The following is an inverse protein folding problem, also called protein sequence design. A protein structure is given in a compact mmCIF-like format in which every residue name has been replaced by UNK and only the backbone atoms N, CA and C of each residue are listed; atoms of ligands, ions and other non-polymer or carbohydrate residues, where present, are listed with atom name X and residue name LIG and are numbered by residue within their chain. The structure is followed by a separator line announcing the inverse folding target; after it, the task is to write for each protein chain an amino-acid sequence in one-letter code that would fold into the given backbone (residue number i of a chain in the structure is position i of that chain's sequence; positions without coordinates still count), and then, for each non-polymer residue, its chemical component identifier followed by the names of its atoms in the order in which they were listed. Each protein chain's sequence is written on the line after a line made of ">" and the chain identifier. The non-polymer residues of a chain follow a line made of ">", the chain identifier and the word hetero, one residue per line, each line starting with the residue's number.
data_IF_961667715441
#
_entry.id   IF_961667715441
#
_cell.length_a   1.000
_cell.length_b   1.000
_cell.length_c   1.000
_cell.angle_alpha   90.00
_cell.angle_beta   90.00
_cell.angle_gamma   90.00
#
_symmetry.space_group_name_H-M   'P 1'
#
loop_
_entity.id
_entity.type
_entity.pdbx_description
1 polymer ?
#
# COMPACT_ATOMS: atom_id res chain seq x y z
N UNK A 1 -23.33 -39.26 85.58
CA UNK A 1 -23.32 -38.22 85.66
C UNK A 1 -22.12 -37.60 84.17
N UNK A 2 -22.78 -36.77 83.43
CA UNK A 2 -22.16 -35.86 82.21
C UNK A 2 -21.99 -36.82 81.12
N UNK A 3 -22.68 -36.09 80.15
CA UNK A 3 -23.36 -35.44 78.60
C UNK A 3 -22.02 -35.38 78.27
N UNK A 4 -22.19 -36.03 76.62
CA UNK A 4 -22.09 -35.48 75.20
C UNK A 4 -21.75 -34.24 75.08
N UNK A 5 -20.55 -33.97 74.34
CA UNK A 5 -20.85 -33.52 72.78
C UNK A 5 -20.32 -33.80 72.05
N UNK A 6 -20.56 -33.68 70.57
CA UNK A 6 -19.48 -33.86 69.41
C UNK A 6 -18.96 -32.85 68.88
N UNK A 7 -17.99 -32.60 68.18
CA UNK A 7 -17.67 -31.34 67.32
C UNK A 7 -16.36 -32.25 66.64
N UNK A 8 -16.84 -32.13 65.13
CA UNK A 8 -16.17 -32.60 63.84
C UNK A 8 -15.58 -31.83 63.25
N UNK A 9 -14.40 -32.09 62.65
CA UNK A 9 -13.04 -31.88 62.00
C UNK A 9 -13.69 -30.92 60.83
N UNK A 10 -14.15 -29.51 60.24
CA UNK A 10 -13.89 -29.80 58.88
C UNK A 10 -12.67 -28.55 58.89
N UNK A 11 -11.95 -29.47 58.04
CA UNK A 11 -10.41 -28.84 57.06
C UNK A 11 -11.42 -28.21 56.16
N UNK A 12 -10.95 -26.73 56.68
CA UNK A 12 -11.14 -25.65 55.51
C UNK A 12 -10.66 -25.66 54.33
N UNK A 13 -11.08 -25.78 53.44
CA UNK A 13 -11.18 -25.57 51.51
C UNK A 13 -11.23 -24.45 51.28
N UNK A 14 -10.47 -23.28 51.31
CA UNK A 14 -10.02 -22.16 50.93
C UNK A 14 -10.39 -21.90 49.52
N UNK A 15 -11.08 -22.34 48.69
CA UNK A 15 -11.23 -21.84 47.12
C UNK A 15 -10.97 -20.35 47.01
N UNK A 16 -9.70 -20.40 46.67
CA UNK A 16 -9.27 -19.08 45.94
C UNK A 16 -10.03 -19.43 44.39
N UNK A 17 -11.05 -18.31 44.44
CA UNK A 17 -11.65 -18.34 42.85
C UNK A 17 -10.32 -17.24 42.13
N UNK A 18 -9.91 -17.43 41.19
CA UNK A 18 -9.25 -16.53 40.23
C UNK A 18 -9.80 -15.46 39.95
N UNK A 19 -9.06 -14.68 40.37
CA UNK A 19 -10.01 -13.38 40.11
C UNK A 19 -9.53 -12.86 38.21
N UNK A 20 -10.34 -13.30 37.55
CA UNK A 20 -10.28 -12.41 36.57
C UNK A 20 -9.61 -11.23 36.50
N UNK A 21 -8.10 -10.53 36.50
CA UNK A 21 -7.69 -9.96 35.92
C UNK A 21 -8.54 -8.80 34.80
N UNK A 22 -9.27 -8.06 35.00
CA UNK A 22 -9.44 -7.15 33.96
C UNK A 22 -8.42 -6.85 33.32
N UNK A 23 -7.77 -7.20 32.08
CA UNK A 23 -7.14 -6.80 31.22
C UNK A 23 -7.73 -5.89 30.83
N UNK A 24 -7.20 -4.67 31.53
CA UNK A 24 -7.81 -2.77 30.98
C UNK A 24 -7.08 -2.85 29.96
N UNK A 25 -7.73 -2.69 29.28
CA UNK A 25 -7.18 -2.00 27.60
C UNK A 25 -7.33 -0.71 28.02
N UNK A 26 -6.01 -0.47 28.05
CA UNK A 26 -5.78 1.50 27.96
C UNK A 26 -6.06 1.83 27.09
N UNK A 27 -7.13 2.98 27.05
CA UNK A 27 -7.27 3.76 25.86
C UNK A 27 -6.08 4.94 25.81
N UNK A 28 -5.30 4.54 24.78
CA UNK A 28 -3.97 4.95 24.70
C UNK A 28 -4.06 6.88 24.54
N UNK A 29 -5.33 6.89 24.20
CA UNK A 29 -5.90 8.60 23.24
C UNK A 29 -6.26 9.42 25.12
N UNK A 30 -5.90 8.73 26.05
CA UNK A 30 -6.28 9.28 27.57
C UNK A 30 -5.61 8.85 28.40
N UNK A 31 -4.40 8.69 28.14
CA UNK A 31 -3.20 8.03 28.81
C UNK A 31 -2.92 9.57 30.26
N UNK A 32 -2.93 9.46 31.31
CA UNK A 32 -3.21 10.77 32.16
C UNK A 32 -2.13 10.66 33.32
N UNK A 33 -1.44 9.10 33.29
CA UNK A 33 -0.36 9.16 34.39
C UNK A 33 0.91 8.24 33.24
N UNK A 34 2.11 8.72 33.94
CA UNK A 34 3.55 7.84 33.32
C UNK A 34 3.83 6.76 33.51
N UNK A 35 2.88 5.55 34.41
CA UNK A 35 2.81 4.35 33.96
C UNK A 35 1.93 4.17 32.52
N UNK A 36 0.76 4.60 32.69
CA UNK A 36 -0.13 4.36 31.71
C UNK A 36 0.83 4.65 30.10
N UNK A 37 1.51 5.68 30.15
CA UNK A 37 2.12 6.28 29.22
C UNK A 37 2.97 5.59 28.49
N UNK A 38 3.87 5.04 29.90
CA UNK A 38 4.84 3.80 29.93
C UNK A 38 4.24 2.37 28.73
N UNK A 39 3.48 2.16 29.33
CA UNK A 39 2.61 0.77 28.91
C UNK A 39 2.00 1.03 27.72
N UNK A 40 1.54 1.98 27.20
CA UNK A 40 1.51 2.25 25.68
C UNK A 40 2.22 2.45 24.67
N UNK A 41 3.37 2.93 24.90
CA UNK A 41 4.50 3.07 24.70
C UNK A 41 5.54 1.79 24.33
N UNK A 42 5.29 0.83 25.61
CA UNK A 42 5.82 -0.34 25.69
C UNK A 42 4.39 -1.37 24.15
N UNK A 43 3.62 -1.26 24.25
CA UNK A 43 2.31 -1.56 23.58
C UNK A 43 2.37 -1.60 22.45
N UNK A 44 3.02 -0.18 21.70
CA UNK A 44 2.94 0.56 20.35
C UNK A 44 4.38 -0.35 20.09
N UNK A 45 5.59 -0.21 20.52
CA UNK A 45 6.35 -0.90 20.12
C UNK A 45 6.19 -2.59 20.02
N UNK A 46 5.50 -2.64 20.68
CA UNK A 46 5.49 -4.76 20.27
C UNK A 46 4.27 -4.79 19.32
N UNK A 47 3.58 -4.02 19.18
CA UNK A 47 2.65 -4.11 17.87
C UNK A 47 3.31 -3.81 16.41
N UNK A 48 4.59 -2.42 16.67
CA UNK A 48 5.17 -2.42 15.66
C UNK A 48 5.95 -3.43 15.15
N UNK A 49 6.91 -4.00 16.34
CA UNK A 49 7.85 -5.11 15.74
C UNK A 49 7.42 -6.63 15.51
N UNK A 50 6.02 -6.72 16.24
CA UNK A 50 5.13 -7.78 15.28
C UNK A 50 5.13 -7.48 13.83
N UNK A 51 4.48 -6.10 13.28
CA UNK A 51 3.96 -6.29 12.08
C UNK A 51 5.48 -6.18 11.22
N UNK A 52 6.67 -5.78 11.98
CA UNK A 52 7.90 -5.90 11.14
C UNK A 52 7.89 -7.38 10.99
N UNK A 53 8.19 -8.69 11.80
CA UNK A 53 8.33 -9.67 12.00
C UNK A 53 7.56 -10.23 10.71
N UNK A 54 6.40 -9.83 10.77
CA UNK A 54 5.64 -10.23 9.65
C UNK A 54 5.44 -9.77 8.36
N UNK A 55 6.26 -8.62 7.97
CA UNK A 55 6.95 -8.24 6.66
C UNK A 55 8.10 -8.89 6.46
N UNK A 56 9.01 -8.78 7.02
CA UNK A 56 10.23 -9.90 7.03
C UNK A 56 10.16 -11.05 6.65
N UNK A 57 9.24 -11.90 7.20
CA UNK A 57 8.69 -13.27 6.50
C UNK A 57 8.12 -13.61 5.25
N UNK A 58 7.36 -12.37 4.83
CA UNK A 58 6.88 -12.43 3.72
C UNK A 58 7.87 -12.07 2.12
N UNK A 59 8.80 -11.48 3.25
CA UNK A 59 10.27 -11.14 2.50
C UNK A 59 11.25 -12.79 1.88
N UNK A 60 11.13 -13.08 3.19
CA UNK A 60 11.74 -14.52 3.28
C UNK A 60 11.33 -15.23 2.35
N UNK A 61 10.11 -15.31 1.92
CA UNK A 61 9.36 -16.61 1.59
C UNK A 61 9.84 -16.67 -0.16
N UNK A 62 9.39 -15.13 -0.54
CA UNK A 62 9.78 -15.03 -2.20
C UNK A 62 11.32 -14.94 -2.21
N UNK A 63 12.56 -15.36 -1.45
CA UNK A 63 14.01 -14.87 -1.66
C UNK A 63 14.31 -16.37 -1.91
N UNK A 64 15.46 -16.55 -2.62
CA UNK A 64 16.34 -17.57 -2.63
C UNK A 64 17.29 -17.99 -1.62
N UNK A 65 18.26 -19.53 -1.00
CA UNK A 65 18.86 -19.08 -0.25
C UNK A 65 20.01 -17.53 0.03
N UNK A 66 20.31 -17.45 -1.51
CA UNK A 66 21.27 -15.96 -0.90
C UNK A 66 20.81 -15.11 -0.90
N UNK A 67 19.41 -14.70 -1.41
CA UNK A 67 18.43 -13.45 -1.08
C UNK A 67 18.12 -13.53 0.64
N UNK A 68 17.90 -14.78 1.37
CA UNK A 68 17.52 -15.06 2.51
C UNK A 68 18.63 -14.77 3.67
N UNK A 69 19.57 -14.97 2.91
CA UNK A 69 20.89 -14.93 3.89
C UNK A 69 21.42 -12.95 3.89
N UNK A 70 21.39 -12.38 2.37
CA UNK A 70 20.90 -11.49 3.18
C UNK A 70 20.31 -10.45 3.18
N UNK A 71 18.96 -10.81 3.20
CA UNK A 71 18.05 -9.86 3.69
C UNK A 71 18.09 -10.08 5.48
N UNK A 72 18.57 -11.30 5.89
CA UNK A 72 18.83 -11.55 7.33
C UNK A 72 19.84 -10.82 7.82
N UNK A 73 20.83 -10.37 7.35
CA UNK A 73 22.48 -9.86 7.66
C UNK A 73 21.90 -7.99 7.36
N UNK A 74 21.53 -7.89 6.37
CA UNK A 74 20.77 -6.41 6.35
C UNK A 74 19.47 -5.90 7.86
N UNK A 75 19.01 -7.10 8.42
CA UNK A 75 17.93 -6.41 8.75
C UNK A 75 18.55 -6.70 10.55
N UNK A 76 19.66 -7.64 10.72
CA UNK A 76 20.15 -7.50 12.01
C UNK A 76 21.13 -6.35 12.20
N UNK A 77 22.13 -5.93 10.52
CA UNK A 77 22.41 -4.57 10.73
C UNK A 77 21.22 -3.20 10.90
N UNK A 78 20.36 -3.57 11.16
CA UNK A 78 19.21 -2.45 10.65
C UNK A 78 18.82 -2.42 12.46
N UNK A 79 18.98 -3.41 13.12
CA UNK A 79 18.63 -3.37 14.29
C UNK A 79 19.96 -2.93 15.28
N UNK A 80 20.97 -3.04 14.68
CA UNK A 80 22.02 -2.59 15.76
C UNK A 80 21.50 -1.06 15.51
N UNK A 81 21.55 -0.15 13.86
CA UNK A 81 21.26 0.67 13.93
C UNK A 81 20.24 1.51 14.41
N UNK A 82 18.86 0.93 14.73
CA UNK A 82 18.13 0.89 15.36
C UNK A 82 17.52 1.48 16.58
N UNK A 83 18.64 0.36 17.70
CA UNK A 83 19.16 0.61 18.75
C UNK A 83 20.21 1.30 19.33
N UNK A 84 21.06 1.68 18.55
CA UNK A 84 22.21 2.67 18.98
C UNK A 84 21.12 4.31 18.77
N UNK A 85 20.74 4.23 17.57
CA UNK A 85 19.64 5.66 17.08
C UNK A 85 19.06 5.96 18.61
N UNK A 86 18.40 5.41 18.73
CA UNK A 86 16.56 5.25 19.67
C UNK A 86 17.56 5.38 21.31
N UNK A 87 19.10 4.97 21.31
CA UNK A 87 19.74 5.32 22.36
C UNK A 87 19.93 6.77 22.04
N UNK A 88 20.60 7.38 21.41
CA UNK A 88 21.04 8.75 21.42
C UNK A 88 20.29 10.05 21.67
N UNK A 89 18.81 9.25 20.88
CA UNK A 89 17.71 10.07 20.65
C UNK A 89 17.38 10.62 21.98
N UNK A 90 17.27 9.30 22.82
CA UNK A 90 16.98 9.24 24.44
C UNK A 90 17.96 9.87 25.35
N UNK A 91 19.12 9.75 24.84
CA UNK A 91 20.29 10.94 25.36
C UNK A 91 20.08 12.66 25.56
N UNK A 92 19.27 13.12 24.23
CA UNK A 92 18.93 14.23 23.85
C UNK A 92 18.17 15.22 25.03
N UNK A 93 17.42 14.20 25.65
CA UNK A 93 16.58 14.65 26.85
C UNK A 93 17.12 14.48 28.09
N UNK A 94 18.36 14.54 28.14
CA UNK A 94 19.49 14.23 29.14
C UNK A 94 18.72 13.44 30.56
N UNK A 95 18.28 12.28 30.52
CA UNK A 95 18.29 11.40 31.10
C UNK A 95 17.08 12.01 31.89
N UNK A 96 16.69 10.60 33.28
CA UNK A 96 15.30 10.52 33.85
C UNK A 96 14.40 9.50 33.42
N UNK A 97 12.75 9.63 34.15
CA UNK A 97 11.73 9.23 33.47
C UNK A 97 11.22 9.13 32.19
N UNK A 98 11.37 10.12 31.37
CA UNK A 98 10.78 10.27 30.03
C UNK A 98 12.19 9.61 28.92
N UNK A 99 13.50 9.48 29.35
CA UNK A 99 14.04 8.96 28.65
C UNK A 99 14.18 7.51 27.87
N UNK A 100 13.26 6.71 28.67
CA UNK A 100 12.88 5.85 28.44
C UNK A 100 11.57 5.58 27.47
N UNK A 101 10.93 6.34 27.59
CA UNK A 101 9.27 6.71 26.66
C UNK A 101 10.31 7.14 25.67
N UNK A 102 11.04 8.21 25.60
CA UNK A 102 11.44 8.68 24.25
C UNK A 102 11.92 7.44 23.84
N UNK A 103 12.71 6.63 23.92
CA UNK A 103 13.61 5.50 23.43
C UNK A 103 12.27 4.48 22.75
N UNK A 104 11.45 4.45 23.57
CA UNK A 104 10.43 3.70 23.10
C UNK A 104 9.66 4.23 21.98
N UNK A 105 9.16 5.34 21.93
CA UNK A 105 8.34 6.34 20.76
C UNK A 105 9.25 5.89 19.50
N UNK A 106 10.88 5.89 19.59
CA UNK A 106 11.70 6.27 18.77
C UNK A 106 11.73 4.66 17.89
N UNK A 107 11.81 3.85 19.25
CA UNK A 107 11.88 2.32 18.64
C UNK A 107 10.99 1.91 17.91
N UNK A 108 9.15 2.30 18.08
CA UNK A 108 8.13 1.98 17.51
C UNK A 108 8.13 2.66 16.22
N UNK A 109 8.75 4.02 16.19
CA UNK A 109 8.80 4.69 15.14
C UNK A 109 9.21 4.14 13.68
N UNK A 110 10.62 4.21 14.38
CA UNK A 110 11.67 3.35 13.14
C UNK A 110 11.15 1.97 12.67
N UNK A 111 10.35 1.65 13.35
CA UNK A 111 10.25 -0.28 13.07
C UNK A 111 9.14 0.10 12.07
N UNK A 112 7.84 0.94 12.44
CA UNK A 112 6.96 1.31 11.42
C UNK A 112 7.76 1.26 9.90
N UNK A 113 8.65 2.74 10.11
CA UNK A 113 9.36 2.83 8.97
C UNK A 113 9.85 1.42 7.87
N UNK A 114 10.46 0.99 8.33
CA UNK A 114 11.52 -0.19 8.33
C UNK A 114 10.43 -1.26 7.59
N UNK A 115 9.11 -1.73 8.34
CA UNK A 115 8.03 -2.54 7.95
C UNK A 115 7.17 -2.06 6.80
N UNK A 116 7.40 -0.89 7.14
CA UNK A 116 6.69 0.03 5.45
C UNK A 116 7.81 -0.23 3.94
N UNK A 117 8.93 -0.37 4.12
CA UNK A 117 10.21 -0.39 3.12
C UNK A 117 10.41 -1.94 3.10
N UNK A 118 9.96 -3.01 3.99
CA UNK A 118 9.82 -4.29 3.52
C UNK A 118 8.86 -4.54 2.91
N UNK A 119 7.61 -3.83 3.12
CA UNK A 119 6.52 -4.46 1.94
C UNK A 119 6.94 -3.52 0.65
N UNK A 120 7.06 -2.28 0.75
CA UNK A 120 7.84 -1.79 -0.48
C UNK A 120 8.24 -2.81 -1.88
N UNK A 121 9.56 -3.37 -0.49
CA UNK A 121 10.72 -4.40 -1.60
C UNK A 121 9.46 -5.87 -1.97
N UNK A 122 9.22 -6.44 -0.71
CA UNK A 122 8.28 -7.74 -1.09
C UNK A 122 7.34 -7.21 -2.29
N UNK A 123 6.41 -5.92 -2.05
CA UNK A 123 5.37 -5.83 -3.41
C UNK A 123 5.97 -5.97 -4.82
N UNK A 124 7.34 -5.37 -4.81
CA UNK A 124 8.76 -5.21 -5.88
C UNK A 124 8.73 -6.65 -5.92
N UNK A 125 9.50 -7.14 -5.24
CA UNK A 125 9.48 -8.47 -5.69
C UNK A 125 8.23 -9.66 -6.60
N UNK A 126 7.68 -8.97 -6.27
CA UNK A 126 6.48 -10.43 -6.07
C UNK A 126 5.70 -9.23 -8.04
N UNK A 127 6.00 -8.47 -8.00
CA UNK A 127 5.76 -7.63 -9.82
C UNK A 127 6.40 -8.38 -10.57
N UNK A 128 7.76 -8.71 -9.91
CA UNK A 128 8.61 -9.37 -10.78
C UNK A 128 8.44 -10.58 -11.15
N UNK A 129 8.08 -11.41 -10.04
CA UNK A 129 7.80 -12.87 -10.24
C UNK A 129 6.60 -13.26 -10.73
N UNK A 130 5.39 -12.52 -11.05
CA UNK A 130 4.81 -12.96 -11.81
C UNK A 130 4.39 -13.15 -13.22
N UNK A 131 4.42 -14.54 -13.85
CA UNK A 131 4.86 -14.91 -15.24
C UNK A 131 4.02 -14.26 -15.95
N UNK A 132 3.02 -12.87 -15.85
CA UNK A 132 2.76 -11.89 -16.78
C UNK A 132 3.70 -10.59 -16.84
N UNK A 133 4.73 -10.60 -15.73
CA UNK A 133 5.35 -9.50 -16.00
C UNK A 133 7.09 -9.95 -16.36
N UNK A 134 6.64 -11.32 -17.14
CA UNK A 134 7.91 -11.82 -17.91
C UNK A 134 7.46 -11.93 -19.58
N UNK A 135 6.82 -10.85 -19.86
CA UNK A 135 6.39 -10.38 -21.04
C UNK A 135 7.65 -9.58 -21.87
N UNK A 136 8.47 -8.98 -21.38
CA UNK A 136 9.92 -8.22 -22.10
C UNK A 136 9.66 -8.77 -23.69
N UNK A 137 8.44 -8.51 -24.40
CA UNK A 137 8.00 -8.05 -25.64
C UNK A 137 7.06 -7.11 -25.56
N UNK A 138 6.77 -6.41 -24.41
CA UNK A 138 6.14 -5.04 -25.06
C UNK A 138 6.48 -4.57 -26.87
N UNK A 139 5.55 -5.01 -27.23
CA UNK A 139 5.60 -4.45 -28.55
C UNK A 139 5.22 -3.00 -28.48
N UNK A 140 5.86 -2.08 -29.47
CA UNK A 140 6.44 -0.81 -29.00
C UNK A 140 5.05 0.27 -28.14
N UNK A 141 3.54 0.07 -28.38
CA UNK A 141 2.97 0.82 -27.37
C UNK A 141 1.47 -0.09 -26.59
N UNK A 142 1.27 -0.57 -26.32
CA UNK A 142 0.49 -1.37 -25.35
C UNK A 142 0.29 -0.89 -23.83
N UNK A 143 -0.62 -0.97 -23.45
CA UNK A 143 -1.34 -0.61 -22.22
C UNK A 143 -1.50 -1.26 -21.57
N UNK A 144 -0.50 -1.34 -20.32
CA UNK A 144 -1.20 -2.13 -18.95
C UNK A 144 -1.55 -1.51 -17.85
N UNK A 145 -1.73 -2.46 -16.67
CA UNK A 145 -1.99 -1.69 -15.40
C UNK A 145 -0.63 -0.81 -14.70
N UNK A 146 0.71 -1.20 -15.60
CA UNK A 146 1.84 -0.43 -14.53
C UNK A 146 2.08 0.67 -15.78
N UNK A 147 1.97 0.46 -16.65
CA UNK A 147 2.61 1.38 -17.78
C UNK A 147 1.80 1.16 -19.17
N UNK A 148 2.30 2.27 -20.11
CA UNK A 148 2.10 2.49 -21.34
C UNK A 148 3.43 2.48 -22.33
N UNK A 149 3.46 1.12 -23.19
CA UNK A 149 4.85 0.96 -23.43
C UNK A 149 5.79 1.36 -22.35
N UNK A 150 7.37 2.44 -22.46
CA UNK A 150 8.41 2.58 -21.64
C UNK A 150 7.63 3.60 -20.70
N UNK A 151 6.62 3.62 -20.99
CA UNK A 151 6.25 5.18 -19.90
C UNK A 151 5.43 4.12 -18.41
N UNK A 152 6.01 4.43 -17.51
CA UNK A 152 5.47 3.98 -16.09
C UNK A 152 4.76 4.44 -15.79
N UNK A 153 3.63 4.42 -14.57
CA UNK A 153 2.80 5.12 -13.83
C UNK A 153 3.61 4.89 -12.51
N UNK A 154 3.79 5.80 -11.58
CA UNK A 154 4.74 6.62 -10.82
C UNK A 154 5.62 7.09 -10.50
N UNK A 155 6.37 7.15 -11.98
CA UNK A 155 7.87 7.64 -12.43
C UNK A 155 7.31 9.18 -12.66
N UNK A 156 8.27 9.76 -12.16
CA UNK A 156 8.25 11.66 -12.53
C UNK A 156 8.76 11.96 -14.12
N UNK A 157 8.19 12.65 -14.16
CA UNK A 157 8.16 13.62 -15.96
C UNK A 157 9.27 13.20 -16.53
N UNK A 158 9.89 14.00 -15.00
CA UNK A 158 12.24 14.69 -15.80
C UNK A 158 12.94 12.97 -16.10
N UNK A 159 12.19 11.87 -15.28
CA UNK A 159 12.59 10.44 -15.46
C UNK A 159 12.29 9.72 -17.21
N UNK A 160 11.55 9.91 -17.27
CA UNK A 160 10.52 9.78 -18.35
C UNK A 160 10.66 10.47 -19.64
N UNK A 161 11.41 11.73 -19.47
CA UNK A 161 11.81 12.56 -20.60
C UNK A 161 13.56 12.13 -20.98
N UNK A 162 14.26 11.73 -19.99
CA UNK A 162 15.60 11.07 -20.19
C UNK A 162 15.45 9.81 -20.95
N UNK A 163 14.53 9.16 -20.27
CA UNK A 163 14.31 7.54 -21.02
C UNK A 163 14.04 7.79 -22.41
N UNK A 164 12.75 8.72 -23.09
CA UNK A 164 12.56 8.41 -24.18
C UNK A 164 13.41 9.77 -25.22
N UNK A 165 14.27 10.37 -24.36
CA UNK A 165 14.90 11.76 -25.39
C UNK A 165 14.05 12.84 -25.98
N UNK A 166 12.55 13.00 -25.02
CA UNK A 166 11.91 13.79 -25.72
C UNK A 166 10.86 14.55 -24.80
N UNK A 167 10.35 15.44 -25.17
CA UNK A 167 9.76 16.16 -23.67
C UNK A 167 8.43 16.24 -23.76
N UNK A 168 7.68 16.30 -22.78
CA UNK A 168 5.89 16.13 -22.85
C UNK A 168 5.62 17.33 -23.17
N UNK A 169 4.33 17.58 -24.32
CA UNK A 169 3.58 18.43 -24.59
C UNK A 169 2.77 18.95 -23.73
N UNK A 170 2.16 19.94 -23.20
CA UNK A 170 1.06 20.19 -22.63
C UNK A 170 -0.37 19.96 -23.46
N UNK A 171 -1.13 19.64 -23.10
CA UNK A 171 -2.91 19.44 -23.44
C UNK A 171 -3.44 21.00 -22.94
N UNK A 172 -4.25 21.56 -23.73
CA UNK A 172 -5.58 22.10 -23.51
C UNK A 172 -5.91 22.27 -21.77
N UNK A 173 -6.11 21.18 -21.37
CA UNK A 173 -6.39 20.44 -20.43
C UNK A 173 -5.81 20.60 -18.89
N UNK A 174 -4.91 21.77 -18.64
CA UNK A 174 -3.95 21.61 -17.49
C UNK A 174 -2.80 23.27 -17.68
N UNK A 175 -3.01 24.28 -18.16
CA UNK A 175 -2.53 25.21 -18.47
C UNK A 175 -2.43 25.79 -17.24
N UNK A 176 -3.57 25.72 -16.27
CA UNK A 176 -3.67 27.36 -14.99
C UNK A 176 -2.78 26.65 -14.20
N UNK A 177 -2.68 25.35 -14.02
CA UNK A 177 -1.80 25.00 -12.21
C UNK A 177 -1.11 23.79 -12.83
N UNK A 178 0.40 23.70 -13.20
CA UNK A 178 1.34 22.73 -13.68
C UNK A 178 1.57 22.27 -12.38
N UNK A 179 1.58 22.70 -11.17
CA UNK A 179 2.35 22.29 -10.49
C UNK A 179 1.63 21.65 -9.65
N UNK A 180 -0.06 21.16 -9.81
CA UNK A 180 -0.51 20.11 -8.60
C UNK A 180 -1.02 18.99 -9.81
N UNK A 181 -1.48 19.44 -11.06
CA UNK A 181 -2.25 18.08 -11.84
C UNK A 181 -1.95 18.89 -13.14
N UNK A 182 -1.87 18.06 -14.68
CA UNK A 182 -1.95 19.17 -15.57
C UNK A 182 -2.06 17.41 -16.63
N UNK A 183 -3.05 17.55 -17.65
CA UNK A 183 -2.74 16.87 -18.99
C UNK A 183 -1.51 16.96 -19.94
N UNK A 184 -1.24 15.88 -20.32
CA UNK A 184 0.05 16.37 -21.35
C UNK A 184 -0.05 14.50 -22.11
N UNK A 185 0.94 14.85 -22.94
CA UNK A 185 1.38 13.81 -24.26
C UNK A 185 2.99 13.62 -24.69
N UNK A 186 3.25 12.61 -25.05
CA UNK A 186 4.76 12.70 -25.45
C UNK A 186 4.40 12.77 -26.63
N UNK A 187 4.96 13.47 -27.73
CA UNK A 187 5.03 13.48 -28.70
C UNK A 187 5.59 11.91 -29.97
N UNK A 188 5.99 11.06 -29.45
CA UNK A 188 6.13 9.65 -29.82
C UNK A 188 5.06 8.89 -29.59
N UNK A 189 3.81 9.05 -28.97
CA UNK A 189 3.04 8.25 -28.17
C UNK A 189 1.83 8.87 -28.35
N UNK A 190 1.51 9.95 -29.31
CA UNK A 190 0.31 10.84 -29.70
C UNK A 190 -1.52 10.00 -29.27
N UNK A 191 -1.48 8.80 -29.18
CA UNK A 191 -2.39 8.01 -28.51
C UNK A 191 -2.86 8.25 -27.31
N UNK A 192 -1.66 8.70 -26.37
CA UNK A 192 -1.94 8.32 -24.69
C UNK A 192 -1.87 9.81 -24.43
N UNK A 193 -3.04 10.42 -23.52
CA UNK A 193 -3.16 11.15 -22.60
C UNK A 193 -3.39 11.00 -21.35
N UNK A 194 -1.88 11.23 -20.67
CA UNK A 194 -1.41 11.22 -20.02
C UNK A 194 -1.83 12.65 -18.42
N UNK A 195 -1.90 11.52 -17.67
CA UNK A 195 -2.66 12.72 -16.20
C UNK A 195 -0.99 12.46 -15.55
N UNK A 196 -0.57 13.61 -15.34
CA UNK A 196 0.34 14.25 -14.41
C UNK A 196 0.54 14.89 -12.83
N UNK A 197 0.26 14.34 -11.85
CA UNK A 197 0.11 15.12 -10.64
C UNK A 197 1.06 15.07 -9.60
N UNK A 198 1.63 16.41 -9.25
CA UNK A 198 2.87 16.60 -8.82
C UNK A 198 4.37 16.44 -9.24
N UNK A 199 4.48 16.32 -11.08
CA UNK A 199 5.00 15.86 -11.63
C UNK A 199 5.59 14.30 -12.00
N UNK A 200 4.63 13.50 -11.23
CA UNK A 200 4.27 12.14 -11.37
C UNK A 200 3.50 11.79 -12.50
N UNK A 201 3.65 10.74 -13.61
CA UNK A 201 2.73 10.61 -14.61
C UNK A 201 1.78 9.41 -13.83
N UNK A 202 0.93 10.03 -13.44
CA UNK A 202 -0.05 8.60 -12.80
C UNK A 202 -1.47 7.78 -13.25
N UNK A 203 -1.87 8.19 -14.87
CA UNK A 203 -2.40 7.54 -15.89
C UNK A 203 -2.31 7.61 -16.94
N UNK A 204 -2.64 6.42 -17.90
CA UNK A 204 -2.65 7.04 -19.01
C UNK A 204 -4.04 6.79 -19.61
N UNK A 205 -4.77 7.79 -20.49
CA UNK A 205 -5.99 7.09 -21.20
C UNK A 205 -5.68 6.57 -22.55
N UNK A 206 -6.14 6.19 -23.26
CA UNK A 206 -6.01 5.39 -24.91
C UNK A 206 -6.96 5.98 -25.52
N UNK A 207 -6.65 6.09 -26.64
CA UNK A 207 -7.47 5.90 -28.05
C UNK A 207 -8.08 4.77 -28.09
N UNK A 208 -8.73 4.46 -29.39
CA UNK A 208 -9.16 2.88 -29.72
C UNK A 208 -8.17 1.98 -30.51
N UNK A 209 -7.25 2.76 -30.95
CA UNK A 209 -5.78 2.14 -31.46
C UNK A 209 -5.34 1.63 -30.68
N UNK A 210 -4.93 2.09 -29.62
CA UNK A 210 -4.34 0.81 -28.44
C UNK A 210 -4.85 -0.25 -27.87
N UNK A 211 -3.41 -1.12 -28.02
CA UNK A 211 -3.79 -2.40 -27.01
C UNK A 211 -3.46 -2.46 -25.81
N UNK A 212 -4.52 -3.17 -25.15
CA UNK A 212 -4.30 -3.22 -23.79
C UNK A 212 -3.86 -4.84 -23.51
N UNK A 213 -3.09 -5.31 -22.32
CA UNK A 213 -3.04 -6.62 -21.79
C UNK A 213 -3.93 -7.27 -20.98
N UNK A 214 -5.36 -6.76 -21.02
CA UNK A 214 -6.64 -7.34 -20.82
C UNK A 214 -7.36 -7.79 -22.09
N UNK A 215 -6.72 -7.34 -23.55
CA UNK A 215 -7.49 -7.83 -24.64
C UNK A 215 -8.90 -7.49 -24.87
N UNK A 216 -9.21 -6.42 -24.36
CA UNK A 216 -10.52 -5.74 -24.56
C UNK A 216 -10.37 -4.48 -25.34
N UNK A 217 -10.98 -4.24 -26.07
CA UNK A 217 -10.90 -2.72 -26.92
C UNK A 217 -12.27 -1.94 -26.90
N UNK A 218 -12.05 -0.61 -27.28
CA UNK A 218 -13.20 0.41 -27.40
C UNK A 218 -14.21 -0.56 -28.54
N UNK A 219 -15.60 -0.51 -28.23
CA UNK A 219 -16.45 -1.22 -28.99
C UNK A 219 -16.86 -2.43 -28.54
N UNK A 220 -16.16 -3.20 -27.81
CA UNK A 220 -16.66 -4.96 -27.36
C UNK A 220 -17.39 -4.59 -26.42
N UNK A 221 -18.64 -5.69 -25.98
CA UNK A 221 -19.68 -5.20 -25.22
C UNK A 221 -19.25 -5.23 -24.19
N UNK A 222 -20.83 -4.74 -22.85
CA UNK A 222 -20.43 -4.76 -21.48
C UNK A 222 -20.61 -5.89 -21.03
N UNK A 223 -21.26 -6.58 -21.74
CA UNK A 223 -21.64 -8.48 -21.32
C UNK A 223 -20.53 -9.65 -21.58
N UNK A 224 -19.76 -8.94 -22.42
CA UNK A 224 -18.82 -9.74 -22.96
C UNK A 224 -17.28 -9.23 -22.23
N UNK A 225 -17.35 -8.24 -21.57
CA UNK A 225 -16.15 -7.43 -20.43
C UNK A 225 -16.70 -8.45 -19.17
N UNK A 226 -17.74 -8.04 -18.98
CA UNK A 226 -18.46 -8.70 -17.59
C UNK A 226 -18.24 -10.17 -17.56
N UNK A 227 -18.55 -11.17 -18.29
CA UNK A 227 -18.37 -12.65 -18.23
C UNK A 227 -16.92 -12.83 -18.26
N UNK A 228 -15.52 -12.30 -19.18
CA UNK A 228 -14.42 -12.06 -19.51
C UNK A 228 -13.58 -11.62 -17.75
N UNK A 229 -14.14 -10.95 -16.95
CA UNK A 229 -14.05 -10.18 -15.92
C UNK A 229 -14.41 -10.34 -14.20
N UNK A 230 -15.38 -11.70 -14.12
CA UNK A 230 -16.73 -12.27 -13.06
C UNK A 230 -16.03 -11.12 -11.76
N UNK A 231 -14.82 -10.73 -11.34
CA UNK A 231 -14.29 -10.04 -10.21
C UNK A 231 -14.08 -8.76 -10.20
N UNK A 232 -14.24 -8.02 -11.47
CA UNK A 232 -14.05 -6.58 -11.47
C UNK A 232 -15.21 -5.72 -11.05
N UNK A 233 -14.48 -4.44 -10.36
CA UNK A 233 -15.53 -3.66 -9.95
C UNK A 233 -16.53 -2.89 -10.83
N UNK A 234 -17.70 -3.05 -10.71
CA UNK A 234 -18.44 -2.30 -11.67
C UNK A 234 -19.18 -1.19 -11.02
N UNK A 235 -19.34 -0.45 -11.09
CA UNK A 235 -20.02 1.17 -10.52
C UNK A 235 -20.82 1.88 -11.25
N UNK A 236 -21.69 2.78 -11.39
CA UNK A 236 -22.30 4.07 -12.09
C UNK A 236 -21.45 4.23 -11.82
N UNK A 237 -21.51 5.30 -13.47
CA UNK A 237 -20.52 6.16 -13.79
C UNK A 237 -21.40 7.76 -13.30
N UNK A 238 -20.69 8.96 -13.00
CA UNK A 238 -21.24 9.66 -12.15
C UNK A 238 -22.20 10.97 -12.52
N UNK A 239 -21.97 10.75 -14.16
CA UNK A 239 -22.34 12.11 -14.79
C UNK A 239 -23.51 11.50 -15.97
N UNK A 240 -23.08 10.02 -16.40
CA UNK A 240 -23.55 9.82 -18.07
C UNK A 240 -24.54 8.76 -17.31
N UNK A 241 -26.03 9.17 -17.73
CA UNK A 241 -27.15 8.24 -17.04
C UNK A 241 -26.67 6.47 -18.03
N UNK A 242 -26.99 5.52 -17.10
CA UNK A 242 -26.63 4.31 -17.31
C UNK A 242 -25.47 4.07 -18.11
N UNK A 243 -24.65 4.54 -17.59
CA UNK A 243 -23.18 4.34 -18.18
C UNK A 243 -22.07 3.55 -16.68
N UNK A 244 -21.37 3.13 -16.97
CA UNK A 244 -20.92 2.12 -15.73
C UNK A 244 -18.84 2.46 -16.30
N UNK A 245 -18.62 2.07 -14.87
CA UNK A 245 -17.16 2.63 -14.60
C UNK A 245 -16.74 0.78 -14.61
N UNK A 246 -15.78 0.16 -15.51
CA UNK A 246 -15.77 -1.53 -14.75
C UNK A 246 -14.22 -1.36 -14.41
N UNK A 247 -14.06 -1.54 -13.17
CA UNK A 247 -11.82 -1.52 -12.65
C UNK A 247 -11.89 -2.74 -12.65
N UNK A 248 -11.00 -3.15 -12.97
CA UNK A 248 -9.96 -4.41 -13.08
C UNK A 248 -8.83 -3.88 -12.14
N UNK A 249 -8.59 -4.88 -11.03
CA UNK A 249 -7.36 -4.16 -9.89
C UNK A 249 -6.35 -4.90 -10.84
N UNK A 250 -4.83 -4.67 -10.31
CA UNK A 250 -3.53 -5.22 -10.30
C UNK A 250 -3.64 -6.31 -9.55
N UNK A 251 -2.70 -7.77 -9.46
CA UNK A 251 -2.33 -8.10 -8.07
C UNK A 251 -0.91 -7.90 -7.98
N UNK A 252 -0.23 -7.19 -7.24
CA UNK A 252 -0.43 -6.95 -5.67
C UNK A 252 -1.60 -5.98 -6.46
N UNK A 253 -2.28 -5.10 -5.13
CA UNK A 253 -3.08 -3.87 -5.75
C UNK A 253 -2.37 -2.67 -5.61
N UNK A 254 -2.30 -1.83 -6.39
CA UNK A 254 -2.14 -0.13 -6.25
C UNK A 254 -2.03 0.39 -7.29
N UNK A 255 -2.49 -0.67 -8.87
CA UNK A 255 -2.81 -0.18 -9.84
C UNK A 255 -4.21 -0.75 -10.45
N UNK A 256 -4.79 0.03 -11.93
CA UNK A 256 -5.85 -0.41 -12.11
C UNK A 256 -5.85 0.17 -13.48
N UNK A 257 -6.84 -0.96 -14.36
CA UNK A 257 -7.46 -0.87 -15.47
C UNK A 257 -8.75 -0.31 -15.64
N UNK A 258 -8.95 0.76 -15.45
CA UNK A 258 -10.92 1.13 -15.78
C UNK A 258 -11.21 1.23 -17.31
N UNK A 259 -12.38 0.59 -17.79
CA UNK A 259 -13.20 0.70 -18.86
C UNK A 259 -14.63 1.46 -18.75
N UNK A 260 -14.65 2.35 -19.43
CA UNK A 260 -16.00 3.35 -19.51
C UNK A 260 -16.67 2.54 -20.02
N UNK A 261 -18.15 2.13 -20.27
CA UNK A 261 -18.88 1.82 -20.81
C UNK A 261 -20.20 2.51 -20.97
N UNK A 262 -20.63 2.98 -22.24
CA UNK A 262 -22.12 3.38 -22.14
C UNK A 262 -22.90 3.08 -24.08
N UNK A 263 -24.37 2.56 -23.20
CA UNK A 263 -24.97 1.82 -24.23
C UNK A 263 -24.61 0.38 -24.48
N UNK A 264 -23.82 0.07 -23.89
CA UNK A 264 -23.65 -1.36 -23.65
C UNK A 264 -22.87 -1.55 -24.18
N UNK A 265 -21.32 -0.47 -24.66
CA UNK A 265 -20.32 -0.87 -25.33
C UNK A 265 -19.22 0.13 -24.76
N UNK A 266 -17.57 -0.48 -24.35
CA UNK A 266 -16.82 0.13 -23.98
C UNK A 266 -16.32 1.04 -24.70
N UNK A 267 -16.63 2.17 -24.42
CA UNK A 267 -15.87 3.52 -25.22
C UNK A 267 -14.58 4.58 -24.30
N UNK A 268 -13.89 4.04 -23.51
CA UNK A 268 -13.06 4.69 -22.74
C UNK A 268 -12.46 3.51 -22.54
N UNK A 269 -10.81 3.50 -22.71
CA UNK A 269 -9.89 2.70 -21.69
C UNK A 269 -8.81 3.78 -21.02
N UNK A 270 -8.91 3.84 -19.70
CA UNK A 270 -7.88 3.93 -19.26
C UNK A 270 -6.76 3.16 -18.23
N UNK A 271 -5.97 3.07 -17.97
CA UNK A 271 -4.84 2.40 -16.64
C UNK A 271 -3.75 3.46 -15.66
N UNK A 272 -3.49 3.09 -14.45
CA UNK A 272 -3.16 4.39 -13.69
C UNK A 272 -2.99 3.43 -12.65
N UNK A 273 -2.46 4.60 -11.58
CA UNK A 273 -2.27 4.12 -9.94
C UNK A 273 -3.98 3.77 -9.71
N UNK A 274 -4.30 3.03 -8.52
CA UNK A 274 -5.36 2.92 -8.10
C UNK A 274 -6.52 4.17 -8.02
N UNK A 275 -6.40 5.28 -7.27
CA UNK A 275 -6.95 6.25 -6.68
C UNK A 275 -6.68 7.18 -8.51
N UNK A 276 -6.11 7.62 -9.37
CA UNK A 276 -5.94 8.47 -10.55
C UNK A 276 -6.75 7.78 -11.43
N UNK A 277 -7.33 6.66 -11.82
CA UNK A 277 -7.81 5.86 -12.42
C UNK A 277 -9.28 6.14 -12.32
N UNK A 278 -9.67 6.35 -10.90
CA UNK A 278 -11.07 6.64 -10.57
C UNK A 278 -11.64 8.37 -10.96
N UNK A 279 -10.32 9.26 -11.60
CA UNK A 279 -11.00 10.65 -11.76
C UNK A 279 -12.11 10.54 -13.17
N UNK A 280 -13.31 11.24 -12.35
CA UNK A 280 -14.05 11.46 -13.99
C UNK A 280 -13.46 12.49 -14.58
N UNK A 281 -13.52 13.26 -14.36
CA UNK A 281 -12.65 14.70 -15.39
C UNK A 281 -10.99 14.51 -15.43
N UNK A 282 -10.83 15.48 -16.16
CA UNK A 282 -9.63 15.29 -16.22
C UNK A 282 -8.95 16.09 -14.88
N UNK A 283 -7.53 16.70 -15.15
CA UNK A 283 -6.63 18.02 -13.62
C UNK A 283 -8.07 18.57 -13.50
N UNK A 284 -8.91 18.52 -13.04
CA UNK A 284 -10.32 19.47 -12.49
C UNK A 284 -10.65 19.53 -11.23
#
# INVERSE_FOLDING_TARGET
>A
MKNHFVLAATLGLLIVLPTDGFAQTSDCDSALSFAEMMSCAQNDYKTADGALNIAYRKNQETLNTKGKTLLRDAQRAWIKFRNAECKWEADTVRGGRDAELTKLACLADLTMKRTKTLNEEANAAQASADPLANQDDHGAELLDYRSYGPIRFGQTVASIEVELGEKITLTEYGAEDMTQCYMARFPRYPNALLMVEKGIVTRAEVDASVGNTLGVSVGDSFASVQAKFPNAEIELQKYVMNAHEITIHSSPAGFSILLLEEAGKITQIRAGTAESVQYVEHCL
#
